data_IF_129913709695
#
_entry.id   IF_129913709695
#
_cell.length_a   1.000
_cell.length_b   1.000
_cell.length_c   1.000
_cell.angle_alpha   90.00
_cell.angle_beta   90.00
_cell.angle_gamma   90.00
#
_symmetry.space_group_name_H-M   'P 1'
#
loop_
_entity.id
_entity.type
_entity.pdbx_description
1 polymer ?
#
# COMPACT_ATOMS: atom_id res chain seq x y z
N UNK A 1 -5.59 19.12 -14.47
CA UNK A 1 -4.68 17.69 -14.15
C UNK A 1 -3.35 18.20 -13.77
N UNK A 2 -2.66 17.49 -12.97
CA UNK A 2 -0.80 17.60 -12.96
C UNK A 2 -0.33 16.52 -13.45
N UNK A 3 0.39 16.88 -14.64
CA UNK A 3 1.73 15.77 -15.45
C UNK A 3 3.16 16.08 -14.25
N UNK A 4 3.87 14.83 -14.18
CA UNK A 4 5.20 15.39 -13.69
C UNK A 4 6.37 13.79 -13.65
N UNK A 5 7.20 14.59 -13.59
CA UNK A 5 8.52 13.10 -13.66
C UNK A 5 9.35 13.38 -12.75
N UNK A 6 9.55 12.17 -12.47
CA UNK A 6 10.39 11.94 -10.94
C UNK A 6 10.55 10.79 -10.16
N UNK A 7 10.88 10.51 -9.03
CA UNK A 7 10.46 9.97 -7.63
C UNK A 7 8.84 10.35 -7.08
N UNK A 8 7.78 9.92 -7.30
CA UNK A 8 7.08 10.51 -6.49
C UNK A 8 6.25 9.38 -5.76
N UNK A 9 6.51 9.90 -4.28
CA UNK A 9 5.88 8.42 -3.43
C UNK A 9 4.36 8.73 -3.44
N UNK A 10 3.39 7.32 -3.09
CA UNK A 10 2.36 7.37 -3.34
C UNK A 10 1.73 6.54 -2.47
N UNK A 11 0.66 6.66 -1.99
CA UNK A 11 -0.11 6.09 -1.02
C UNK A 11 -1.57 5.57 -1.69
N UNK A 12 -1.88 4.52 -2.18
CA UNK A 12 -3.10 3.93 -2.67
C UNK A 12 -4.39 3.14 -1.88
N UNK A 13 -4.83 3.57 -0.96
CA UNK A 13 -5.88 2.60 0.31
C UNK A 13 -6.46 3.78 1.04
N UNK A 14 -7.06 3.82 2.21
CA UNK A 14 -8.17 4.08 2.82
C UNK A 14 -7.21 3.90 4.51
N UNK A 15 -6.84 3.15 4.43
CA UNK A 15 -6.01 2.70 5.57
C UNK A 15 -4.72 3.77 5.91
N UNK A 16 -4.21 3.66 6.77
CA UNK A 16 -3.09 4.42 7.89
C UNK A 16 -1.92 4.01 7.81
N UNK A 17 -1.53 2.63 8.19
CA UNK A 17 -0.51 1.67 8.30
C UNK A 17 0.09 0.71 6.67
N UNK A 18 -1.00 0.54 6.06
CA UNK A 18 -0.44 -0.07 4.75
C UNK A 18 -1.82 0.51 3.51
N UNK A 19 -0.73 -0.55 2.27
CA UNK A 19 -1.91 -0.07 1.40
C UNK A 19 -1.10 -1.79 0.91
N UNK A 20 -2.56 -2.54 0.21
CA UNK A 20 -1.93 -3.90 -0.53
C UNK A 20 -1.57 -3.91 -1.84
N UNK A 21 -1.61 -2.42 -2.81
CA UNK A 21 -1.30 -2.42 -3.82
C UNK A 21 0.15 -1.62 -3.99
N UNK A 22 -0.19 -0.31 -3.44
CA UNK A 22 0.54 0.91 -3.41
C UNK A 22 0.70 1.78 -2.44
N UNK A 23 2.11 1.18 -1.42
CA UNK A 23 2.74 2.50 -0.48
C UNK A 23 3.70 2.87 -0.37
N UNK A 24 4.37 3.26 0.65
CA UNK A 24 5.43 4.32 0.74
C UNK A 24 6.34 3.46 1.08
N UNK A 25 6.56 2.38 1.17
CA UNK A 25 7.09 1.61 2.62
C UNK A 25 8.24 1.15 1.11
N UNK A 26 8.15 0.95 -0.55
CA UNK A 26 9.26 0.90 -1.32
C UNK A 26 9.81 2.35 -1.12
N UNK A 27 11.09 2.61 -1.47
CA UNK A 27 11.53 3.73 -2.14
C UNK A 27 10.82 4.51 -3.35
N UNK A 28 10.43 5.23 -3.95
CA UNK A 28 9.83 5.59 -5.29
C UNK A 28 10.63 5.67 -6.82
N UNK A 29 10.02 4.40 -7.66
CA UNK A 29 10.51 4.41 -8.51
C UNK A 29 10.78 5.72 -9.39
N UNK A 30 11.03 6.14 -10.36
CA UNK A 30 11.38 7.10 -11.34
C UNK A 30 10.55 6.33 -12.84
N UNK A 31 10.04 8.11 -12.47
CA UNK A 31 8.98 7.93 -14.11
C UNK A 31 8.28 9.06 -14.17
N UNK A 32 6.99 9.10 -15.12
CA UNK A 32 6.35 9.82 -15.44
C UNK A 32 4.76 9.45 -14.75
N UNK A 33 3.93 10.48 -14.30
CA UNK A 33 2.38 10.86 -14.03
C UNK A 33 2.01 11.42 -14.25
N UNK A 34 0.58 11.28 -14.58
CA UNK A 34 -0.53 12.46 -14.28
C UNK A 34 -1.86 12.23 -13.78
N UNK A 35 -2.28 12.94 -12.61
CA UNK A 35 -3.07 13.01 -11.79
C UNK A 35 -4.28 14.34 -11.55
N UNK A 36 -5.78 13.62 -11.06
CA UNK A 36 -6.63 14.92 -11.47
C UNK A 36 -5.69 15.92 -10.12
N UNK A 37 -5.95 17.19 -10.66
CA UNK A 37 -5.58 18.48 -9.73
C UNK A 37 -6.88 18.34 -8.25
N UNK A 38 -7.71 18.52 -8.75
CA UNK A 38 -9.31 18.42 -8.49
C UNK A 38 -10.12 17.36 -8.47
N UNK A 39 -10.82 17.03 -7.80
CA UNK A 39 -12.07 15.91 -8.13
C UNK A 39 -13.00 16.48 -9.05
N UNK A 40 -13.45 16.26 -10.11
CA UNK A 40 -14.12 16.86 -11.36
C UNK A 40 -15.83 15.52 -10.99
N UNK A 41 -16.57 16.48 -11.40
CA UNK A 41 -17.81 15.98 -12.25
C UNK A 41 -18.03 16.38 -13.36
N UNK A 42 -18.99 15.23 -14.07
CA UNK A 42 -19.56 14.91 -15.10
C UNK A 42 -21.42 15.51 -15.52
N UNK A 43 -21.81 16.28 -16.33
CA UNK A 43 -23.13 16.49 -16.47
C UNK A 43 -23.83 15.08 -17.21
N UNK A 44 -23.03 13.91 -17.85
CA UNK A 44 -23.74 12.64 -18.02
C UNK A 44 -24.26 11.96 -16.85
N UNK A 45 -25.59 11.62 -17.31
CA UNK A 45 -25.94 10.95 -15.89
C UNK A 45 -25.53 9.98 -15.14
N UNK A 46 -25.18 9.10 -15.61
CA UNK A 46 -24.44 7.69 -15.43
C UNK A 46 -23.26 7.80 -14.80
N UNK A 47 -22.31 8.64 -15.64
CA UNK A 47 -20.96 9.41 -14.60
C UNK A 47 -21.39 10.37 -13.36
N UNK A 48 -22.16 11.29 -13.17
CA UNK A 48 -22.87 12.23 -12.49
C UNK A 48 -23.26 11.16 -11.07
N UNK A 49 -23.64 9.75 -11.09
CA UNK A 49 -24.35 9.25 -10.06
C UNK A 49 -22.85 8.78 -9.42
N UNK A 50 -21.82 9.00 -9.93
CA UNK A 50 -20.35 8.57 -9.19
C UNK A 50 -19.63 9.80 -8.42
N UNK A 51 -20.60 11.00 -8.52
CA UNK A 51 -20.49 12.11 -7.43
C UNK A 51 -19.05 12.34 -8.28
N UNK A 52 -18.17 13.56 -7.59
CA UNK A 52 -16.87 14.05 -7.55
C UNK A 52 -16.09 12.85 -7.91
N UNK A 53 -15.14 13.02 -8.76
CA UNK A 53 -14.68 11.91 -9.48
C UNK A 53 -12.59 12.33 -9.83
N UNK A 54 -11.93 10.99 -9.34
CA UNK A 54 -10.46 11.61 -9.15
C UNK A 54 -9.35 10.66 -10.33
N UNK A 55 -8.55 10.92 -10.79
CA UNK A 55 -7.66 9.67 -11.07
C UNK A 55 -6.38 9.76 -10.87
N UNK A 56 -5.25 8.93 -10.81
CA UNK A 56 -4.05 9.27 -11.10
C UNK A 56 -3.52 8.04 -11.40
N UNK A 57 -2.66 8.21 -12.97
CA UNK A 57 -1.70 7.45 -13.62
C UNK A 57 -0.29 7.66 -13.93
N UNK A 58 0.19 6.46 -12.91
CA UNK A 58 1.99 6.35 -13.66
C UNK A 58 2.72 5.49 -14.28
N UNK A 59 3.63 5.66 -15.02
CA UNK A 59 4.72 4.46 -15.80
C UNK A 59 5.96 4.44 -15.04
N UNK A 60 6.52 4.10 -14.16
CA UNK A 60 7.48 3.87 -13.68
C UNK A 60 8.37 2.96 -14.60
N UNK A 61 9.59 3.20 -14.44
CA UNK A 61 10.80 2.39 -14.78
C UNK A 61 11.56 1.65 -13.08
N UNK A 62 11.31 0.04 -13.20
CA UNK A 62 11.94 -0.33 -11.91
C UNK A 62 13.45 -0.94 -12.17
N UNK A 63 14.04 -1.60 -11.24
CA UNK A 63 15.11 -1.62 -10.95
C UNK A 63 16.07 -2.40 -12.06
N UNK A 64 17.84 -2.57 -12.43
CA UNK A 64 17.83 -3.50 -13.30
C UNK A 64 18.17 -4.46 -11.99
N UNK A 65 18.81 -4.57 -10.81
CA UNK A 65 19.07 -5.48 -9.98
C UNK A 65 18.26 -6.89 -9.38
N UNK A 66 17.58 -7.09 -10.45
CA UNK A 66 16.09 -7.74 -10.39
C UNK A 66 16.16 -8.95 -11.64
N UNK A 67 15.65 -9.97 -11.27
CA UNK A 67 15.34 -11.23 -12.33
C UNK A 67 14.93 -10.78 -13.42
N UNK A 68 13.97 -9.82 -14.08
CA UNK A 68 13.76 -9.43 -15.44
C UNK A 68 14.51 -8.07 -15.06
N UNK A 69 15.35 -7.20 -15.84
CA UNK A 69 16.02 -5.92 -15.57
C UNK A 69 15.05 -4.70 -16.54
N UNK A 70 15.14 -3.89 -15.55
CA UNK A 70 14.15 -2.52 -16.11
C UNK A 70 13.08 -2.79 -16.24
N UNK A 71 11.76 -3.64 -15.76
CA UNK A 71 10.31 -3.60 -16.14
C UNK A 71 9.75 -2.36 -15.79
N UNK A 72 8.46 -2.39 -16.66
CA UNK A 72 8.02 -0.79 -16.51
C UNK A 72 7.14 -1.03 -15.29
N UNK A 73 6.68 -0.82 -14.35
CA UNK A 73 5.78 -0.50 -13.37
C UNK A 73 4.34 0.38 -13.98
N UNK A 74 3.01 0.02 -14.21
CA UNK A 74 2.17 0.64 -15.06
C UNK A 74 0.77 0.65 -14.19
N UNK A 75 0.47 1.78 -13.45
CA UNK A 75 -0.39 1.68 -12.62
C UNK A 75 -1.69 2.57 -12.47
N UNK A 76 -2.71 2.55 -12.47
CA UNK A 76 -4.21 3.33 -12.44
C UNK A 76 -4.80 3.27 -11.14
N UNK A 77 -5.37 4.55 -10.94
CA UNK A 77 -6.19 4.65 -9.79
C UNK A 77 -7.49 5.60 -10.41
N UNK A 78 -8.47 4.67 -10.23
CA UNK A 78 -10.08 5.97 -9.97
C UNK A 78 -10.75 5.73 -8.82
N UNK A 79 -10.79 6.96 -8.26
CA UNK A 79 -11.71 7.08 -6.86
C UNK A 79 -12.80 8.40 -7.34
N UNK A 80 -14.22 7.65 -6.50
CA UNK A 80 -15.45 8.62 -6.51
C UNK A 80 -15.76 8.29 -5.19
N UNK A 81 -16.92 9.18 -5.01
CA UNK A 81 -17.97 9.59 -4.19
C UNK A 81 -19.32 9.87 -4.50
N UNK A 82 -20.16 8.71 -4.59
CA UNK A 82 -21.35 8.24 -5.16
C UNK A 82 -22.41 8.80 -3.90
N UNK A 83 -22.47 8.58 -2.63
CA UNK A 83 -22.69 9.39 -1.52
C UNK A 83 -22.17 9.77 -0.55
N UNK A 84 -22.22 11.16 0.02
CA UNK A 84 -22.04 11.97 1.11
C UNK A 84 -21.16 10.95 2.11
N UNK A 85 -19.87 10.81 2.74
CA UNK A 85 -19.34 10.22 3.34
C UNK A 85 -18.64 8.71 2.76
N UNK A 86 -19.30 8.57 1.44
CA UNK A 86 -18.51 7.03 0.56
C UNK A 86 -17.37 7.38 -0.42
N UNK A 87 -16.19 7.09 -0.36
CA UNK A 87 -15.53 7.14 -1.34
C UNK A 87 -15.23 5.44 -1.53
N UNK A 88 -15.25 5.63 -2.79
CA UNK A 88 -14.71 3.70 -3.42
C UNK A 88 -13.36 4.71 -4.31
N UNK A 89 -12.57 3.69 -4.33
CA UNK A 89 -11.34 3.22 -5.18
C UNK A 89 -10.83 2.37 -6.13
N UNK A 90 -10.91 2.14 -7.17
CA UNK A 90 -10.53 1.39 -8.14
C UNK A 90 -9.02 1.20 -8.89
N UNK A 91 -8.44 -0.02 -8.50
CA UNK A 91 -6.80 0.10 -8.81
C UNK A 91 -6.64 -0.67 -9.38
N UNK A 92 -5.56 -0.82 -10.17
CA UNK A 92 -4.95 -2.01 -11.30
C UNK A 92 -2.92 -1.46 -11.20
N UNK A 93 -2.69 -2.32 -11.04
CA UNK A 93 -1.14 -2.08 -11.22
C UNK A 93 -0.50 -3.61 -12.13
N UNK A 94 0.55 -2.90 -13.31
CA UNK A 94 1.19 -3.83 -14.12
C UNK A 94 1.94 -3.64 -13.97
N UNK A 95 3.13 -4.85 -13.91
CA UNK A 95 4.50 -4.62 -14.03
C UNK A 95 4.53 -5.81 -15.22
N UNK A 96 5.42 -4.90 -16.54
CA UNK A 96 5.33 -5.06 -17.83
C UNK A 96 6.82 -5.05 -18.50
N UNK A 97 7.22 -5.81 -19.46
CA UNK A 97 8.28 -5.86 -20.30
C UNK A 97 9.64 -5.55 -19.62
N UNK A 98 10.58 -4.93 -19.74
CA UNK A 98 11.75 -5.42 -19.18
C UNK A 98 12.80 -6.01 -20.22
N UNK A 99 14.02 -5.95 -19.91
CA UNK A 99 15.20 -7.14 -20.99
C UNK A 99 14.48 -8.51 -21.07
N UNK A 100 15.09 -8.33 -22.73
CA UNK A 100 14.10 -10.01 -23.17
C UNK A 100 12.84 -10.37 -23.27
N UNK A 101 12.42 -9.12 -23.16
CA UNK A 101 11.02 -9.16 -23.07
C UNK A 101 10.58 -8.05 -23.94
N UNK A 102 9.17 -8.22 -24.53
CA UNK A 102 8.63 -7.46 -25.83
C UNK A 102 8.41 -6.37 -24.75
N UNK A 103 9.05 -4.81 -25.01
CA UNK A 103 8.47 -3.84 -24.81
C UNK A 103 7.41 -3.10 -26.37
N UNK A 104 7.37 -3.39 -27.24
CA UNK A 104 6.56 -2.88 -27.80
C UNK A 104 5.32 -1.95 -27.67
N UNK A 105 4.60 -1.01 -28.04
CA UNK A 105 3.05 -0.64 -27.55
C UNK A 105 2.37 -1.64 -27.91
N UNK A 106 1.98 -2.73 -28.97
CA UNK A 106 1.21 -3.31 -29.22
C UNK A 106 0.99 -4.28 -27.95
N UNK A 107 2.33 -4.92 -27.32
CA UNK A 107 2.19 -5.43 -25.88
C UNK A 107 1.55 -4.75 -24.82
N UNK A 108 2.46 -3.51 -24.92
CA UNK A 108 1.34 -2.68 -23.51
C UNK A 108 -0.10 -2.53 -23.88
N UNK A 109 -0.21 -2.19 -24.94
CA UNK A 109 -1.71 -1.89 -24.77
C UNK A 109 -2.71 -3.41 -25.01
N UNK A 110 -2.39 -4.48 -25.39
CA UNK A 110 -2.20 -5.95 -25.00
C UNK A 110 -2.85 -5.71 -23.81
N UNK A 111 -1.65 -6.04 -22.71
CA UNK A 111 -1.54 -5.78 -21.52
C UNK A 111 -2.56 -5.23 -20.50
N UNK A 112 -2.47 -3.16 -20.97
CA UNK A 112 -3.76 -2.84 -20.69
C UNK A 112 -4.84 -3.06 -20.73
N UNK A 113 -5.13 -3.59 -21.62
CA UNK A 113 -6.61 -4.43 -22.06
C UNK A 113 -7.31 -5.82 -21.44
N UNK A 114 -5.75 -6.16 -20.41
CA UNK A 114 -6.05 -7.79 -19.97
C UNK A 114 -6.16 -8.73 -21.65
N UNK A 115 -5.15 -8.66 -22.42
CA UNK A 115 -5.96 -9.11 -23.92
C UNK A 115 -4.33 -10.24 -23.76
N UNK A 116 -3.18 -9.86 -22.84
CA UNK A 116 -1.96 -10.70 -22.79
C UNK A 116 -2.24 -11.99 -22.30
N UNK A 117 -3.01 -12.98 -22.79
CA UNK A 117 -3.55 -13.92 -22.13
C UNK A 117 -4.21 -14.86 -22.88
N UNK A 118 -4.36 -14.41 -24.05
CA UNK A 118 -4.27 -15.58 -25.36
C UNK A 118 -3.13 -16.20 -25.52
N UNK A 119 -3.24 -17.45 -24.77
CA UNK A 119 -2.06 -18.75 -24.50
C UNK A 119 -2.05 -18.81 -26.12
N UNK A 120 -0.96 -18.55 -26.97
CA UNK A 120 -0.70 -18.80 -28.42
C UNK A 120 0.53 -19.93 -28.06
N UNK A 121 0.40 -20.88 -27.53
CA UNK A 121 1.74 -22.07 -27.33
C UNK A 121 2.08 -22.05 -25.91
N UNK A 122 3.11 -22.79 -26.14
CA UNK A 122 3.06 -23.35 -24.16
C UNK A 122 4.51 -22.33 -24.04
N UNK A 123 4.62 -21.49 -24.32
CA UNK A 123 5.47 -20.48 -23.56
C UNK A 123 5.60 -19.18 -24.21
N UNK A 124 4.35 -18.36 -23.97
CA UNK A 124 4.14 -16.97 -24.15
C UNK A 124 5.31 -16.28 -23.24
N UNK A 125 6.70 -16.19 -23.67
CA UNK A 125 7.35 -15.56 -22.71
C UNK A 125 7.14 -13.75 -22.21
N UNK A 126 6.16 -13.17 -22.68
CA UNK A 126 5.91 -12.33 -22.23
C UNK A 126 4.48 -11.95 -21.36
N UNK A 127 4.15 -13.02 -20.56
CA UNK A 127 3.22 -12.60 -19.13
C UNK A 127 3.87 -11.55 -18.46
N UNK A 128 2.74 -10.78 -18.32
CA UNK A 128 2.77 -9.86 -16.96
C UNK A 128 2.29 -9.95 -16.12
N UNK A 129 2.81 -9.05 -14.69
CA UNK A 129 2.33 -9.43 -13.64
C UNK A 129 0.76 -8.07 -13.43
N UNK A 130 -0.13 -8.97 -12.90
CA UNK A 130 -0.86 -7.60 -12.27
C UNK A 130 -1.55 -7.69 -11.16
N UNK A 131 -1.89 -6.51 -10.10
CA UNK A 131 -2.48 -6.47 -9.13
C UNK A 131 -3.73 -5.78 -9.59
N UNK A 132 -5.21 -6.30 -9.13
CA UNK A 132 -5.81 -5.06 -9.47
C UNK A 132 -7.20 -5.45 -8.26
N UNK A 133 -8.04 -4.24 -7.55
CA UNK A 133 -9.10 -4.34 -6.75
C UNK A 133 -9.19 -2.80 -6.74
N UNK A 134 -10.01 -3.18 -5.22
CA UNK A 134 -10.93 -1.83 -5.05
C UNK A 134 -10.64 -1.95 -3.43
N UNK A 135 -11.14 -0.19 -3.22
CA UNK A 135 -11.10 0.12 -1.79
C UNK A 135 -12.08 0.78 -1.60
N UNK A 136 -12.82 0.89 -0.21
CA UNK A 136 -13.80 1.90 0.03
C UNK A 136 -13.31 2.03 1.89
N UNK A 137 -13.91 3.66 1.71
CA UNK A 137 -14.08 4.17 3.18
C UNK A 137 -15.52 4.45 3.03
N UNK A 138 -16.03 4.83 4.22
CA UNK A 138 -16.99 5.60 4.54
C UNK A 138 -16.97 5.89 5.92
N UNK A 139 -17.33 7.47 6.08
CA UNK A 139 -17.41 8.47 7.38
C UNK A 139 -18.38 9.17 7.66
N UNK A 140 -18.87 9.24 8.78
CA UNK A 140 -19.96 9.87 9.65
C UNK A 140 -20.03 10.27 10.63
N UNK A 141 -20.78 10.87 10.95
CA UNK A 141 -20.76 11.59 12.42
C UNK A 141 -21.92 11.53 13.27
N UNK A 142 -21.35 10.88 14.84
CA UNK A 142 -22.42 11.01 15.80
C UNK A 142 -21.58 11.86 16.94
N UNK A 143 -22.83 12.81 17.01
CA UNK A 143 -22.36 14.31 17.99
C UNK A 143 -20.73 14.73 17.77
N UNK A 144 -20.28 15.25 18.03
CA UNK A 144 -18.78 15.09 18.23
C UNK A 144 -17.54 13.91 17.69
N UNK A 145 -17.96 13.20 17.60
CA UNK A 145 -17.11 11.77 16.76
C UNK A 145 -17.12 11.66 15.78
N UNK A 146 -16.36 11.38 14.71
CA UNK A 146 -15.93 11.17 13.51
C UNK A 146 -15.74 9.64 13.67
N UNK A 147 -16.56 8.68 12.42
CA UNK A 147 -16.37 7.30 12.51
C UNK A 147 -16.27 6.95 11.53
N UNK A 148 -15.01 6.42 10.97
CA UNK A 148 -14.95 5.85 9.82
C UNK A 148 -14.81 4.23 9.48
N UNK A 149 -15.43 3.72 8.85
CA UNK A 149 -14.95 2.21 8.57
C UNK A 149 -14.10 2.39 7.47
N UNK A 150 -13.21 1.51 6.84
CA UNK A 150 -12.82 1.16 5.13
C UNK A 150 -12.09 0.04 5.15
N UNK A 151 -11.65 -0.51 4.10
CA UNK A 151 -10.97 -1.55 3.66
C UNK A 151 -10.58 -1.77 2.09
N UNK A 152 -9.76 -2.62 2.25
CA UNK A 152 -8.67 -2.38 0.80
C UNK A 152 -8.71 -4.42 0.07
N UNK A 153 -9.13 -4.32 -0.84
CA UNK A 153 -9.32 -5.76 -1.22
C UNK A 153 -9.33 -6.06 -2.66
N UNK A 154 -7.45 -6.68 -2.67
CA UNK A 154 -6.95 -6.80 -4.03
C UNK A 154 -6.89 -8.18 -4.62
N UNK A 155 -6.35 -8.37 -5.76
CA UNK A 155 -5.87 -10.07 -6.04
C UNK A 155 -4.71 -9.90 -6.82
N UNK A 156 -4.08 -10.96 -7.48
CA UNK A 156 -3.01 -11.23 -8.13
C UNK A 156 -3.67 -11.56 -9.84
N UNK A 157 -4.82 -11.94 -9.59
CA UNK A 157 -4.99 -13.00 -10.64
C UNK A 157 -6.54 -12.09 -11.17
N UNK A 158 -7.10 -12.58 -12.23
CA UNK A 158 -8.22 -11.71 -12.42
C UNK A 158 -8.98 -13.08 -13.24
N UNK A 159 -9.95 -13.32 -12.72
CA UNK A 159 -10.87 -14.19 -13.92
C UNK A 159 -12.56 -13.44 -14.02
N UNK A 160 -13.04 -13.54 -15.30
CA UNK A 160 -14.20 -12.97 -15.64
C UNK A 160 -14.11 -11.63 -15.09
N UNK A 161 -12.89 -10.51 -15.12
CA UNK A 161 -13.33 -9.07 -14.59
C UNK A 161 -13.46 -8.89 -12.89
N UNK A 162 -13.47 -10.55 -12.13
CA UNK A 162 -13.41 -10.40 -10.90
C UNK A 162 -11.54 -10.67 -10.50
N UNK A 163 -11.20 -10.50 -9.18
CA UNK A 163 -9.94 -10.29 -8.73
C UNK A 163 -10.29 -11.58 -7.80
N UNK A 164 -8.87 -12.74 -8.18
CA UNK A 164 -8.99 -14.08 -8.19
C UNK A 164 -7.25 -13.43 -7.11
N UNK A 165 -7.25 -14.88 -6.26
CA UNK A 165 -5.86 -14.89 -5.40
C UNK A 165 -5.86 -13.76 -4.53
N UNK A 166 -6.93 -13.05 -3.52
CA UNK A 166 -7.31 -12.41 -3.00
C UNK A 166 -6.86 -12.05 -1.55
N UNK A 167 -6.90 -10.72 -1.25
CA UNK A 167 -6.13 -10.62 0.19
C UNK A 167 -6.45 -9.36 0.59
N UNK A 168 -6.62 -9.39 1.93
CA UNK A 168 -7.56 -8.21 2.60
C UNK A 168 -6.96 -7.15 3.40
N UNK A 169 -7.47 -5.94 3.08
CA UNK A 169 -7.04 -5.27 4.63
C UNK A 169 -8.64 -4.64 5.35
N UNK A 170 -9.21 -4.28 6.17
CA UNK A 170 -9.85 -3.92 7.17
C UNK A 170 -9.44 -2.60 7.72
N UNK A 171 -10.02 -1.88 8.84
CA UNK A 171 -9.89 -0.41 9.48
C UNK A 171 -11.42 0.58 10.12
N UNK A 172 -11.05 0.72 11.20
CA UNK A 172 -11.60 1.51 11.59
C UNK A 172 -11.14 2.74 12.46
N UNK A 173 -11.92 3.90 12.37
CA UNK A 173 -11.28 5.32 12.67
C UNK A 173 -11.99 5.94 13.63
N UNK A 174 -11.33 6.39 14.41
CA UNK A 174 -12.84 7.51 15.38
C UNK A 174 -11.73 8.58 15.74
N UNK A 175 -12.19 10.05 15.36
CA UNK A 175 -12.15 11.17 15.40
C UNK A 175 -12.79 12.11 16.36
N UNK A 176 -11.94 12.37 17.21
CA UNK A 176 -12.99 13.21 18.24
C UNK A 176 -11.93 14.56 19.08
N UNK A 177 -12.88 15.40 19.53
CA UNK A 177 -12.31 16.71 19.93
C UNK A 177 -11.95 16.37 21.79
N UNK A 178 -10.87 16.27 22.54
CA UNK A 178 -10.92 16.48 23.83
C UNK A 178 -10.23 17.69 24.64
N UNK A 179 -11.16 18.66 25.44
CA UNK A 179 -10.41 19.90 26.04
C UNK A 179 -9.87 20.74 25.03
N UNK A 180 -11.04 20.49 23.16
CA UNK A 180 -10.53 21.55 21.78
C UNK A 180 -9.34 20.70 21.35
N UNK A 181 -8.87 19.70 22.16
CA UNK A 181 -7.65 19.03 20.84
C UNK A 181 -8.36 17.85 20.60
N UNK A 182 -7.40 18.03 18.58
CA UNK A 182 -7.49 16.59 18.33
C UNK A 182 -7.10 14.76 18.83
N UNK A 183 -7.91 13.94 18.86
CA UNK A 183 -7.52 12.80 19.25
C UNK A 183 -7.83 11.97 18.39
N UNK A 184 -7.62 10.59 18.06
CA UNK A 184 -7.84 9.70 16.99
C UNK A 184 -7.55 8.01 17.29
N UNK A 185 -8.24 7.65 17.63
CA UNK A 185 -7.77 5.77 17.65
C UNK A 185 -8.47 5.51 16.55
N UNK A 186 -6.98 4.56 16.19
CA UNK A 186 -7.33 3.94 14.57
C UNK A 186 -6.74 2.24 14.95
N UNK A 187 -7.77 1.35 14.69
CA UNK A 187 -7.61 -0.50 14.78
C UNK A 187 -7.51 -0.73 13.20
N UNK A 188 -6.92 -1.48 12.84
CA UNK A 188 -6.30 -2.11 11.17
C UNK A 188 -6.06 -3.87 12.11
N UNK A 189 -6.42 -4.36 10.78
CA UNK A 189 -6.20 -6.02 10.47
C UNK A 189 -5.72 -5.72 8.83
N UNK A 190 -4.47 -6.36 8.23
CA UNK A 190 -3.77 -6.54 7.26
C UNK A 190 -3.80 -8.22 7.07
N UNK A 191 -4.33 -8.72 6.08
CA UNK A 191 -3.77 -10.40 5.57
C UNK A 191 -3.38 -10.32 4.60
N UNK A 192 -1.91 -10.76 4.15
CA UNK A 192 -1.45 -11.01 2.52
C UNK A 192 -1.29 -12.26 2.51
N UNK A 193 -1.89 -13.23 3.43
CA UNK A 193 -1.67 -14.71 3.32
C UNK A 193 -2.98 -14.94 2.64
N UNK A 194 -2.99 -15.90 1.23
CA UNK A 194 -4.09 -16.43 0.66
C UNK A 194 -4.63 -17.81 1.14
N UNK A 195 -5.98 -17.66 1.54
CA UNK A 195 -6.60 -18.33 2.00
C UNK A 195 -8.10 -19.55 1.06
N UNK A 196 -7.53 -19.61 -0.43
CA UNK A 196 -8.31 -20.01 -1.51
C UNK A 196 -7.53 -21.44 -1.81
N UNK A 197 -8.20 -21.87 -2.89
CA UNK A 197 -8.46 -23.66 -3.15
C UNK A 197 -6.98 -23.99 -3.80
N UNK A 198 -6.42 -23.01 -4.18
CA UNK A 198 -5.15 -23.06 -4.91
C UNK A 198 -4.21 -23.09 -3.75
N UNK A 199 -3.53 -23.98 -3.25
CA UNK A 199 -2.88 -24.41 -1.55
C UNK A 199 -1.57 -23.81 -2.17
N UNK A 200 -1.54 -22.82 -1.29
CA UNK A 200 -0.36 -22.66 -0.28
C UNK A 200 0.13 -21.10 -0.24
N UNK A 201 1.37 -21.06 0.30
CA UNK A 201 2.43 -20.14 1.03
C UNK A 201 2.99 -19.74 -0.55
N UNK A 202 3.42 -17.84 -0.97
CA UNK A 202 4.12 -17.56 -2.08
C UNK A 202 3.16 -17.66 -3.07
N UNK A 203 1.87 -17.19 -2.73
CA UNK A 203 1.39 -16.55 -3.61
C UNK A 203 0.76 -15.04 -3.97
N UNK A 204 1.07 -14.20 -2.60
CA UNK A 204 0.72 -12.60 -2.80
C UNK A 204 1.95 -12.18 -3.02
N UNK A 205 2.28 -11.27 -4.12
CA UNK A 205 3.44 -10.59 -4.67
C UNK A 205 4.18 -11.48 -5.51
N UNK A 206 3.96 -12.97 -5.60
CA UNK A 206 5.01 -13.46 -6.27
C UNK A 206 4.13 -13.35 -7.94
N UNK A 207 5.37 -13.84 -8.78
CA UNK A 207 5.11 -14.36 -10.46
C UNK A 207 5.77 -15.46 -10.79
N UNK A 208 5.19 -15.77 -11.85
CA UNK A 208 6.59 -17.17 -12.26
C UNK A 208 7.62 -16.75 -13.12
N UNK A 209 7.62 -15.52 -14.11
CA UNK A 209 8.43 -14.48 -14.80
C UNK A 209 9.09 -13.71 -14.16
N UNK A 210 8.42 -12.95 -13.72
CA UNK A 210 9.09 -11.51 -12.56
C UNK A 210 9.26 -12.27 -11.14
N UNK A 211 10.18 -13.44 -11.21
CA UNK A 211 10.80 -13.82 -9.35
C UNK A 211 11.18 -13.22 -8.48
N UNK A 212 11.41 -11.74 -8.72
CA UNK A 212 11.74 -10.98 -7.47
C UNK A 212 10.32 -10.30 -7.24
N UNK A 213 9.16 -10.83 -7.76
CA UNK A 213 7.73 -10.20 -6.75
C UNK A 213 7.60 -9.32 -7.58
N UNK A 214 6.58 -8.77 -6.66
CA UNK A 214 5.75 -7.27 -6.78
C UNK A 214 6.54 -6.52 -5.99
N UNK A 215 7.65 -6.02 -5.96
CA UNK A 215 9.27 -5.28 -4.89
C UNK A 215 9.87 -4.35 -5.99
N UNK A 216 10.29 -3.71 -5.37
CA UNK A 216 11.31 -2.36 -5.93
C UNK A 216 12.51 -2.50 -4.55
N UNK A 217 13.90 -2.66 -5.31
CA UNK A 217 14.80 -2.29 -4.58
C UNK A 217 14.76 -3.80 -3.32
N UNK A 218 14.06 -4.55 -3.49
CA UNK A 218 13.64 -5.55 -2.18
C UNK A 218 12.84 -5.49 -1.14
N UNK A 219 12.15 -4.29 -1.55
CA UNK A 219 10.96 -3.91 -0.22
C UNK A 219 9.42 -3.46 -0.77
N UNK A 220 8.64 -4.55 -0.55
CA UNK A 220 7.59 -4.71 -1.32
C UNK A 220 6.56 -3.07 -1.38
N UNK A 221 5.93 -3.10 -3.00
CA UNK A 221 5.19 -1.83 -3.83
C UNK A 221 4.09 -1.43 -2.98
N UNK A 222 3.18 -2.92 -2.52
CA UNK A 222 2.27 -3.19 -1.68
C UNK A 222 2.79 -2.92 -0.38
N UNK A 223 2.18 -3.87 0.49
CA UNK A 223 1.89 -4.07 2.11
C UNK A 223 3.18 -4.17 2.74
N UNK A 224 3.85 -3.16 3.50
CA UNK A 224 4.78 -3.35 4.23
C UNK A 224 5.28 -4.58 4.75
N UNK A 225 4.29 -5.19 5.68
CA UNK A 225 4.55 -6.84 5.40
C UNK A 225 4.82 -7.69 4.60
N UNK A 226 4.59 -7.53 3.29
CA UNK A 226 5.03 -8.39 2.20
C UNK A 226 4.33 -9.70 2.14
N UNK A 227 4.03 -10.62 1.18
CA UNK A 227 3.16 -11.55 0.99
C UNK A 227 3.31 -12.52 2.01
N UNK A 228 2.37 -13.65 2.50
CA UNK A 228 2.28 -14.76 3.16
C UNK A 228 1.90 -13.81 4.88
N UNK A 229 1.76 -13.12 4.88
CA UNK A 229 1.69 -12.16 6.37
C UNK A 229 0.44 -11.46 6.76
N UNK A 230 0.37 -11.66 8.25
CA UNK A 230 -0.70 -10.86 8.85
C UNK A 230 -0.56 -9.65 9.88
N UNK A 231 -0.96 -8.90 10.24
CA UNK A 231 -0.85 -7.69 10.80
C UNK A 231 -2.16 -7.30 11.38
N UNK A 232 -1.90 -6.90 12.84
CA UNK A 232 -3.04 -6.06 13.58
C UNK A 232 -2.15 -5.17 14.31
N UNK A 233 -3.27 -4.04 14.16
CA UNK A 233 -2.40 -2.48 14.54
C UNK A 233 -3.64 -1.99 15.42
N UNK A 234 -2.80 -0.98 16.75
CA UNK A 234 -4.04 -0.35 17.67
C UNK A 234 -3.31 1.34 17.31
N UNK A 235 -3.98 2.38 16.81
CA UNK A 235 -2.85 3.20 17.32
C UNK A 235 -4.05 4.57 17.62
N UNK A 236 -3.36 5.17 18.65
CA UNK A 236 -4.05 6.01 20.10
C UNK A 236 -2.87 7.33 19.37
N UNK A 237 -3.46 8.53 18.63
CA UNK A 237 -3.00 9.77 18.68
C UNK A 237 -3.63 10.92 19.27
N UNK A 238 -2.78 11.81 19.99
CA UNK A 238 -3.38 13.02 20.87
C UNK A 238 -2.38 14.07 20.19
N UNK A 239 -3.21 14.79 20.38
CA UNK A 239 -2.51 16.84 20.55
C UNK A 239 -3.21 16.87 21.99
N UNK A 240 -1.93 16.94 22.48
CA UNK A 240 -1.73 17.42 24.13
C UNK A 240 -2.09 19.11 24.17
N UNK A 241 -2.04 19.54 23.19
CA UNK A 241 -1.72 21.06 22.94
C UNK A 241 -1.39 21.56 22.18
N UNK A 242 -1.17 22.28 21.54
CA UNK A 242 -1.11 23.03 20.51
C UNK A 242 0.97 22.96 19.82
N UNK A 243 1.63 22.66 20.78
CA UNK A 243 2.89 22.49 20.82
C UNK A 243 2.99 20.82 20.76
N UNK A 244 2.62 19.91 21.36
CA UNK A 244 2.72 18.56 21.73
C UNK A 244 1.70 17.27 20.91
N UNK A 245 2.24 16.26 20.53
CA UNK A 245 1.81 15.35 19.75
C UNK A 245 2.20 14.17 20.08
N UNK A 246 1.14 13.36 20.63
CA UNK A 246 1.60 11.96 21.71
C UNK A 246 1.10 10.79 20.29
N UNK A 247 1.85 9.58 19.47
CA UNK A 247 1.30 8.78 19.29
C UNK A 247 1.88 7.47 20.48
N UNK A 248 0.57 6.21 20.24
CA UNK A 248 1.15 4.98 20.96
C UNK A 248 0.32 4.42 19.83
N UNK A 249 0.95 3.58 19.75
CA UNK A 249 0.77 2.54 19.00
C UNK A 249 1.40 0.94 19.77
N UNK A 250 0.16 -0.13 19.46
CA UNK A 250 0.19 -1.41 20.02
C UNK A 250 0.40 -1.82 18.76
N UNK A 251 0.69 -3.38 18.84
CA UNK A 251 0.58 -3.88 17.42
C UNK A 251 1.33 -5.35 17.25
N UNK A 252 0.53 -6.41 16.54
CA UNK A 252 0.90 -8.06 16.55
C UNK A 252 0.84 -8.33 15.25
N UNK A 253 1.76 -8.94 14.62
CA UNK A 253 2.43 -9.62 13.61
C UNK A 253 2.33 -10.91 13.42
N UNK A 254 2.68 -11.80 12.51
CA UNK A 254 3.19 -12.88 12.04
C UNK A 254 3.35 -12.63 10.45
N UNK A 255 4.85 -12.74 10.20
CA UNK A 255 5.45 -12.18 8.95
C UNK A 255 5.85 -13.37 8.52
N UNK A 256 6.02 -13.56 7.46
CA UNK A 256 6.39 -14.80 6.08
C UNK A 256 5.98 -16.43 6.64
N UNK A 257 4.73 -16.61 6.58
CA UNK A 257 4.57 -17.57 6.83
C UNK A 257 4.67 -19.02 5.95
N UNK A 258 5.58 -18.78 5.33
CA UNK A 258 5.79 -19.98 4.45
C UNK A 258 7.03 -20.89 4.45
N UNK A 259 7.49 -20.19 5.48
CA UNK A 259 9.42 -20.68 5.95
C UNK A 259 10.38 -20.67 4.85
N UNK A 260 10.14 -19.93 3.93
CA UNK A 260 10.50 -20.14 2.91
C UNK A 260 11.33 -19.20 2.15
N UNK A 261 12.46 -18.77 3.14
CA UNK A 261 13.08 -17.17 3.08
C UNK A 261 14.08 -16.86 1.79
N UNK A 262 13.28 -16.84 0.41
CA UNK A 262 14.05 -17.21 -0.51
C UNK A 262 13.83 -15.24 -1.38
N UNK A 263 12.23 -15.45 -1.42
CA UNK A 263 11.20 -14.26 -1.96
C UNK A 263 11.17 -12.97 -1.10
N UNK A 264 10.85 -13.04 0.48
CA UNK A 264 9.99 -12.31 1.22
C UNK A 264 10.89 -11.50 1.42
N UNK A 265 10.79 -9.74 1.87
CA UNK A 265 11.20 -9.14 2.66
C UNK A 265 11.75 -9.17 4.18
N UNK A 266 10.85 -10.30 4.80
CA UNK A 266 10.78 -10.53 6.54
C UNK A 266 11.54 -11.91 5.78
N UNK A 267 12.17 -12.46 7.31
CA UNK A 267 12.80 -13.33 7.48
C UNK A 267 11.90 -14.59 7.72
N UNK A 268 12.63 -15.65 7.92
CA UNK A 268 12.07 -17.01 7.59
C UNK A 268 11.30 -17.30 9.29
N UNK A 269 11.29 -16.54 10.60
CA UNK A 269 10.77 -16.40 11.75
C UNK A 269 9.36 -16.21 11.87
N UNK A 270 8.48 -17.06 11.04
CA UNK A 270 7.52 -17.30 11.70
C UNK A 270 6.92 -17.18 13.01
N UNK A 271 7.35 -16.33 13.74
CA UNK A 271 6.87 -16.62 15.25
C UNK A 271 6.46 -14.99 15.44
N UNK A 272 5.17 -15.46 15.80
CA UNK A 272 4.53 -14.08 15.84
C UNK A 272 5.08 -13.51 17.12
N UNK A 273 5.28 -11.98 16.69
CA UNK A 273 5.62 -10.87 17.69
C UNK A 273 4.64 -9.62 17.89
N UNK A 274 4.52 -9.04 19.28
CA UNK A 274 4.13 -8.06 19.66
C UNK A 274 5.28 -6.90 19.55
N UNK A 275 4.52 -5.46 19.35
CA UNK A 275 5.36 -3.98 19.45
C UNK A 275 4.54 -3.47 19.92
N UNK A 276 5.56 -2.36 20.69
CA UNK A 276 5.24 -0.80 21.08
C UNK A 276 6.17 0.17 20.63
N UNK A 277 4.84 1.09 19.82
CA UNK A 277 5.43 2.35 19.48
C UNK A 277 5.05 3.41 20.40
N UNK A 278 5.87 4.42 20.38
CA UNK A 278 6.03 5.88 21.03
C UNK A 278 6.47 6.94 20.28
N UNK A 279 5.91 7.83 19.91
CA UNK A 279 6.01 8.87 19.13
C UNK A 279 5.96 10.23 19.98
N UNK A 280 6.74 11.04 20.08
CA UNK A 280 6.38 12.55 21.24
C UNK A 280 7.12 13.55 20.17
N UNK A 281 6.16 14.57 19.32
CA UNK A 281 6.38 14.97 18.86
C UNK A 281 6.38 16.57 19.56
N UNK A 282 7.55 17.75 19.31
CA UNK A 282 7.36 18.89 20.09
C UNK A 282 7.46 20.22 18.92
N UNK A 283 6.59 20.88 18.89
CA UNK A 283 7.30 22.39 18.10
C UNK A 283 7.68 23.53 19.03
N UNK A 284 9.35 23.44 18.85
CA UNK A 284 9.99 23.78 19.85
C UNK A 284 9.69 25.57 19.31
N UNK A 285 9.66 25.66 17.96
CA UNK A 285 8.91 27.26 17.37
C UNK A 285 8.07 27.04 15.90
N UNK A 286 7.92 28.22 15.61
CA UNK A 286 7.34 27.93 14.18
C UNK A 286 8.03 27.58 12.95
N UNK A 287 9.12 27.55 13.18
CA UNK A 287 10.39 26.56 12.08
C UNK A 287 10.98 25.07 12.90
N UNK A 288 10.61 24.74 13.58
CA UNK A 288 11.47 24.27 14.66
C UNK A 288 10.58 22.75 15.46
N UNK A 289 10.60 21.42 14.50
CA UNK A 289 9.94 20.41 15.50
C UNK A 289 10.90 19.56 15.57
N UNK A 290 10.55 18.87 16.66
CA UNK A 290 11.79 17.98 17.14
C UNK A 290 10.88 15.92 17.55
N UNK A 291 10.67 15.39 16.77
CA UNK A 291 10.41 13.94 17.27
C UNK A 291 11.43 12.95 17.80
N UNK A 292 10.65 12.35 19.13
CA UNK A 292 11.24 11.11 19.80
C UNK A 292 10.51 9.85 20.14
N UNK A 293 11.31 8.87 18.66
CA UNK A 293 10.53 7.81 19.02
C UNK A 293 11.39 6.40 19.81
N UNK A 294 10.50 5.75 20.09
CA UNK A 294 10.69 4.69 20.86
C UNK A 294 9.82 3.35 20.20
N UNK A 295 10.71 2.42 19.74
CA UNK A 295 9.90 1.14 19.23
C UNK A 295 10.36 0.25 20.66
N UNK A 296 9.70 -1.03 20.57
CA UNK A 296 9.95 -2.13 21.64
C UNK A 296 9.06 -3.24 21.14
N UNK A 297 10.03 -4.38 20.13
CA UNK A 297 9.61 -5.59 19.64
C UNK A 297 9.45 -6.63 21.14
N UNK A 298 8.70 -7.85 20.80
CA UNK A 298 8.80 -8.60 22.11
C UNK A 298 10.04 -9.78 21.29
N UNK A 299 10.42 -9.64 19.97
CA UNK A 299 11.00 -10.95 19.44
C UNK A 299 12.51 -9.63 18.59
N UNK A 300 13.42 -10.02 18.45
CA UNK A 300 14.26 -9.58 16.78
C UNK A 300 13.83 -10.37 15.14
N UNK A 301 13.30 -9.10 14.71
CA UNK A 301 12.69 -9.55 13.32
C UNK A 301 14.36 -9.39 11.93
N UNK A 302 13.88 -10.36 11.38
CA UNK A 302 14.79 -10.33 10.11
C UNK A 302 14.05 -9.72 9.13
N UNK A 303 14.74 -8.55 8.76
CA UNK A 303 14.15 -7.60 7.66
C UNK A 303 15.82 -7.73 6.34
N UNK A 304 15.49 -8.69 5.29
CA UNK A 304 15.93 -8.37 3.89
C UNK A 304 17.68 -8.97 4.61
N UNK A 305 17.40 -9.97 5.30
CA UNK A 305 19.20 -10.46 5.64
C UNK A 305 19.61 -9.40 6.63
N UNK A 306 19.06 -9.07 7.34
CA UNK A 306 19.29 -7.71 8.21
C UNK A 306 18.46 -7.81 9.75
N UNK A 307 19.25 -8.22 10.67
CA UNK A 307 18.20 -8.05 12.18
C UNK A 307 17.99 -7.03 13.12
N UNK A 308 16.83 -6.47 13.05
CA UNK A 308 16.21 -5.67 13.80
C UNK A 308 16.32 -5.83 15.09
N UNK A 309 17.10 -4.73 16.19
CA UNK A 309 17.04 -4.52 17.72
C UNK A 309 15.56 -5.04 18.09
N UNK A 310 15.42 -5.25 19.01
CA UNK A 310 14.23 -5.55 19.91
C UNK A 310 14.02 -3.73 20.47
N UNK A 311 14.87 -3.32 20.37
CA UNK A 311 14.54 -1.98 21.06
C UNK A 311 15.24 -0.91 20.48
N UNK A 312 14.01 0.06 19.65
CA UNK A 312 14.81 1.48 18.85
C UNK A 312 14.34 2.56 19.42
N UNK A 313 15.44 3.45 19.35
CA UNK A 313 15.89 4.74 19.47
C UNK A 313 15.70 5.65 18.66
N UNK A 314 14.96 6.26 18.15
CA UNK A 314 15.04 7.43 16.98
C UNK A 314 15.04 8.74 17.46
N UNK A 315 15.39 9.91 17.10
CA UNK A 315 15.57 11.24 16.88
C UNK A 315 14.96 11.85 15.62
N UNK A 316 13.90 12.46 15.70
CA UNK A 316 13.69 13.12 14.08
C UNK A 316 13.52 14.70 14.72
N UNK A 317 14.48 15.22 13.42
CA UNK A 317 14.73 17.16 13.62
C UNK A 317 14.00 17.55 11.89
N UNK A 318 13.18 18.60 12.23
CA UNK A 318 12.44 18.95 11.14
C UNK A 318 11.98 20.75 11.46
N UNK A 319 13.18 21.36 10.10
CA UNK A 319 13.38 22.85 10.22
C UNK A 319 12.60 23.15 8.83
N UNK A 320 11.87 24.52 8.80
CA UNK A 320 11.51 24.63 7.99
C UNK A 320 11.50 26.49 7.71
N UNK A 321 12.78 26.50 6.59
CA UNK A 321 13.09 27.46 5.84
C UNK A 321 11.71 28.19 5.85
#
# INVERSE_FOLDING_TARGET
>A
FILGVGNYDRWWGPSHHASLILSNYSKSSPGLFIRSLEGFTSSLPLIRSFGKLNFSFFANQLERNRAIKNPFLISGRLSFNPVNGLTIGLTRSIMFGGDGKDNSFKALWDSIRGDASTMQGKSDGNIDNELAGFDMKYSFSVNDLVWSFYGQYIGEDGTDYWPWRTFYLAGTEFIFLKDGNLNSVVIEYVDTYYNGQDIGTNVIYEHSSYTSGYRYKGSPLGAFIDGDSNYMHLSLNSEINNITNIEFSMFYGNLNKDNSGTKNSWGTTNEDFYGIVLNFDFKVNSKIEIGLNLTSLSESLSYRGKTLDKNILGIDFKYRF
#
